data_IF_807883313870
#
_entry.id   IF_807883313870
#
_cell.length_a   1.000
_cell.length_b   1.000
_cell.length_c   1.000
_cell.angle_alpha   90.00
_cell.angle_beta   90.00
_cell.angle_gamma   90.00
#
_symmetry.space_group_name_H-M   'P 1'
#
loop_
_entity.id
_entity.type
_entity.pdbx_description
1 polymer ?
#
# COMPACT_ATOMS: atom_id res chain seq x y z
N UNK A 1 10.92 11.83 0.21
CA UNK A 1 9.89 10.70 0.39
C UNK A 1 8.78 11.54 0.39
N UNK A 2 7.64 11.58 -0.52
CA UNK A 2 6.50 12.14 -0.29
C UNK A 2 5.26 11.17 0.38
N UNK A 3 5.47 9.96 0.17
CA UNK A 3 4.50 9.12 0.67
C UNK A 3 3.72 9.28 2.41
N UNK A 4 3.97 10.08 2.72
CA UNK A 4 3.45 10.80 4.15
C UNK A 4 2.93 12.61 3.98
N UNK A 5 3.00 12.82 3.18
CA UNK A 5 2.32 14.37 2.98
C UNK A 5 1.34 14.39 3.16
N UNK A 6 0.48 14.91 3.56
CA UNK A 6 -0.83 15.46 3.40
C UNK A 6 -1.93 15.65 2.33
N UNK A 7 -0.66 15.82 1.35
CA UNK A 7 -1.62 16.68 -0.23
C UNK A 7 -1.90 15.52 -0.99
N UNK A 8 -2.79 15.36 -1.21
CA UNK A 8 -3.08 14.59 -2.83
C UNK A 8 -3.70 15.44 -3.46
N UNK A 9 -3.52 16.45 -4.08
CA UNK A 9 -3.22 16.89 -5.31
C UNK A 9 -2.58 16.30 -6.27
N UNK A 10 -3.33 16.41 -7.35
CA UNK A 10 -2.78 15.96 -8.58
C UNK A 10 -1.26 16.20 -8.92
N UNK A 11 -0.31 15.21 -9.20
CA UNK A 11 1.29 14.99 -9.64
C UNK A 11 2.04 14.91 -8.17
N UNK A 12 1.14 14.90 -7.07
CA UNK A 12 2.11 14.56 -5.55
C UNK A 12 2.29 13.14 -5.49
N UNK A 13 1.70 12.20 -6.42
CA UNK A 13 1.70 10.80 -6.27
C UNK A 13 3.35 10.21 -6.69
N UNK A 14 3.67 8.70 -5.95
CA UNK A 14 4.49 8.33 -6.32
C UNK A 14 4.13 7.37 -7.50
N UNK A 15 5.28 7.46 -8.74
CA UNK A 15 5.21 6.38 -9.62
C UNK A 15 5.94 5.19 -9.38
N UNK A 16 5.73 3.93 -10.05
CA UNK A 16 5.95 3.22 -10.24
C UNK A 16 6.26 2.54 -11.26
N UNK A 17 7.17 2.81 -12.22
CA UNK A 17 7.58 2.18 -13.02
C UNK A 17 7.99 1.18 -13.62
N UNK A 18 7.73 0.02 -14.53
CA UNK A 18 8.04 -1.33 -14.69
C UNK A 18 6.98 -2.17 -14.01
N UNK A 19 7.32 -3.19 -14.27
CA UNK A 19 6.41 -4.49 -13.53
C UNK A 19 7.07 -4.79 -11.96
N UNK A 20 7.86 -4.67 -11.50
CA UNK A 20 8.36 -5.00 -9.79
C UNK A 20 8.20 -3.88 -8.93
N UNK A 21 7.53 -3.29 -7.90
CA UNK A 21 7.05 -2.63 -7.51
C UNK A 21 6.68 -2.63 -6.39
N UNK A 22 7.95 -2.66 -5.73
CA UNK A 22 8.00 -2.88 -4.13
C UNK A 22 8.62 -1.74 -3.54
N UNK A 23 7.63 -1.19 -2.22
CA UNK A 23 7.67 -0.13 -1.17
C UNK A 23 7.81 -0.72 0.07
N UNK A 24 9.30 -0.21 1.04
CA UNK A 24 9.72 -0.17 2.10
C UNK A 24 8.76 0.84 2.63
N UNK A 25 7.78 0.41 3.77
CA UNK A 25 7.36 0.95 4.67
C UNK A 25 8.25 1.10 5.88
N UNK A 26 9.02 2.32 6.79
CA UNK A 26 9.17 2.17 7.81
C UNK A 26 8.63 3.40 9.00
N UNK A 27 8.04 1.94 10.01
CA UNK A 27 6.98 2.91 10.66
C UNK A 27 7.77 3.68 11.75
N UNK A 28 6.97 4.77 12.73
CA UNK A 28 7.94 5.75 14.08
C UNK A 28 8.24 4.70 15.09
N UNK A 29 7.00 3.76 15.24
CA UNK A 29 7.39 3.05 16.64
C UNK A 29 6.90 0.85 15.96
N UNK A 30 7.19 0.18 16.60
CA UNK A 30 7.08 -1.19 16.47
C UNK A 30 5.47 -1.54 16.50
N UNK A 31 4.58 -2.04 15.52
CA UNK A 31 2.74 -1.85 16.00
C UNK A 31 2.72 -3.86 15.30
N UNK A 32 1.34 -3.84 15.83
CA UNK A 32 0.76 -5.25 14.98
C UNK A 32 -0.18 -4.79 14.38
N UNK A 33 -0.18 -4.51 13.15
CA UNK A 33 -0.77 -4.37 12.02
C UNK A 33 -2.03 -4.77 11.64
N UNK A 34 -3.04 -4.15 11.50
CA UNK A 34 -4.84 -4.39 11.65
C UNK A 34 -5.13 -3.83 10.54
N UNK A 35 -5.05 -2.99 9.88
CA UNK A 35 -4.93 -2.65 8.54
C UNK A 35 -4.08 -1.69 7.76
N UNK A 36 -4.12 -2.14 6.37
CA UNK A 36 -3.59 -0.76 5.53
C UNK A 36 -4.32 0.02 4.76
N UNK A 37 -4.05 1.29 4.60
CA UNK A 37 -5.23 1.95 3.47
C UNK A 37 -4.44 2.71 2.97
N UNK A 38 -4.76 2.45 1.13
CA UNK A 38 -4.03 3.00 0.24
C UNK A 38 -5.20 4.15 -0.03
N UNK A 39 -4.51 5.27 -0.52
CA UNK A 39 -5.25 6.33 -1.08
C UNK A 39 -4.78 6.86 -2.64
N UNK A 40 -5.65 6.67 -3.53
CA UNK A 40 -4.97 7.23 -4.64
C UNK A 40 -6.21 8.28 -5.40
N UNK A 41 -5.55 9.22 -6.67
CA UNK A 41 -6.57 10.14 -7.18
C UNK A 41 -7.73 10.10 -7.74
N UNK A 42 -8.82 10.52 -7.34
CA UNK A 42 -10.02 10.25 -7.64
C UNK A 42 -10.53 10.00 -9.12
N UNK A 43 -11.77 9.95 -10.11
CA UNK A 43 -11.89 9.85 -11.33
C UNK A 43 -11.99 11.37 -12.03
N UNK A 44 -12.95 12.14 -11.00
CA UNK A 44 -12.83 13.19 -11.48
C UNK A 44 -11.82 14.53 -11.39
N UNK A 45 -10.14 14.22 -10.77
CA UNK A 45 -9.79 15.01 -10.71
C UNK A 45 -8.56 14.56 -11.54
N UNK A 46 -8.58 13.65 -12.35
CA UNK A 46 -7.60 13.51 -13.39
C UNK A 46 -8.54 13.86 -14.80
N UNK A 47 -7.44 14.93 -15.30
CA UNK A 47 -7.44 15.52 -16.88
C UNK A 47 -7.49 14.64 -17.82
N UNK A 48 -6.96 13.63 -17.98
CA UNK A 48 -7.30 12.65 -18.87
C UNK A 48 -8.64 11.63 -18.88
N UNK A 49 -9.33 11.75 -17.40
CA UNK A 49 -10.78 10.61 -17.61
C UNK A 49 -9.86 9.45 -16.88
N UNK A 50 -9.07 9.17 -17.03
CA UNK A 50 -8.61 7.70 -16.86
C UNK A 50 -8.12 7.52 -15.47
N UNK A 51 -8.71 6.38 -15.18
CA UNK A 51 -8.65 5.79 -13.92
C UNK A 51 -7.34 4.81 -13.97
N UNK A 52 -5.91 5.35 -14.61
CA UNK A 52 -5.20 4.33 -15.00
C UNK A 52 -4.08 4.12 -14.06
N UNK A 53 -4.12 4.23 -12.37
CA UNK A 53 -3.07 4.44 -11.68
C UNK A 53 -3.19 3.67 -10.71
N UNK A 54 -4.25 2.74 -10.02
CA UNK A 54 -5.02 1.94 -9.19
C UNK A 54 -4.29 0.99 -9.06
N UNK A 55 -3.81 0.26 -8.26
CA UNK A 55 -3.03 -0.94 -7.42
C UNK A 55 -4.57 -1.82 -7.76
N UNK A 56 -4.58 -2.85 -7.93
CA UNK A 56 -4.84 -3.97 -9.11
C UNK A 56 -5.15 -4.77 -7.84
N UNK A 57 -3.66 -5.31 -8.02
CA UNK A 57 -3.58 -6.61 -7.19
C UNK A 57 -1.94 -6.26 -6.41
N UNK A 58 -2.27 -6.34 -5.20
CA UNK A 58 -1.10 -6.30 -4.04
C UNK A 58 -0.88 -7.24 -3.37
N UNK A 59 0.50 -7.28 -2.48
CA UNK A 59 0.49 -7.89 -1.16
C UNK A 59 1.00 -7.24 -0.14
N UNK A 60 0.76 -7.18 0.91
CA UNK A 60 1.26 -6.83 2.45
C UNK A 60 2.48 -7.97 3.00
N UNK A 61 3.83 -7.34 3.59
CA UNK A 61 4.56 -8.18 4.25
C UNK A 61 4.92 -7.33 5.43
N UNK A 62 5.46 -7.80 6.54
CA UNK A 62 6.28 -7.97 8.05
C UNK A 62 7.16 -8.24 7.56
N UNK A 63 8.34 -7.40 7.80
CA UNK A 63 9.71 -7.48 7.89
C UNK A 63 10.65 -7.52 9.31
N UNK A 64 11.34 -8.13 10.00
CA UNK A 64 12.21 -8.30 10.79
C UNK A 64 13.13 -6.84 10.54
N UNK A 65 14.03 -6.76 11.96
CA UNK A 65 14.57 -5.42 11.21
C UNK A 65 15.66 -5.35 10.45
N UNK A 66 15.85 -6.72 10.47
CA UNK A 66 17.38 -6.60 8.85
C UNK A 66 16.67 -7.28 7.76
N UNK A 67 14.95 -6.88 7.43
CA UNK A 67 14.57 -7.23 5.95
C UNK A 67 14.88 -8.56 5.48
N UNK A 68 15.35 -9.34 6.27
CA UNK A 68 15.53 -10.63 5.52
C UNK A 68 14.68 -11.70 5.63
N UNK A 69 13.66 -11.73 6.59
CA UNK A 69 12.37 -12.69 7.34
C UNK A 69 11.11 -11.83 6.89
N UNK A 70 10.32 -12.73 5.82
CA UNK A 70 9.07 -11.83 5.17
C UNK A 70 7.83 -12.58 5.67
N UNK A 71 6.83 -12.05 6.32
CA UNK A 71 5.77 -12.69 6.87
C UNK A 71 4.49 -12.00 6.40
N UNK A 72 3.69 -13.38 5.24
CA UNK A 72 2.80 -12.07 4.64
C UNK A 72 1.42 -11.89 5.75
N UNK A 73 1.04 -10.49 5.49
CA UNK A 73 0.04 -9.94 6.30
C UNK A 73 -1.27 -10.31 5.20
N UNK A 74 -1.03 -10.18 3.97
CA UNK A 74 -2.43 -10.34 3.21
C UNK A 74 -2.06 -9.78 1.89
N UNK A 75 -3.03 -10.79 0.89
CA UNK A 75 -2.99 -9.88 -0.55
C UNK A 75 -4.58 -9.98 -0.68
N UNK A 76 -4.08 -9.11 -1.38
CA UNK A 76 -5.67 -7.98 -1.91
C UNK A 76 -5.49 -7.91 -3.42
N UNK A 77 -6.82 -7.79 -3.92
CA UNK A 77 -7.52 -7.64 -5.35
C UNK A 77 -8.28 -6.25 -5.36
N UNK A 78 -8.04 -5.25 -5.60
CA UNK A 78 -9.02 -4.34 -5.88
C UNK A 78 -10.17 -3.96 -6.59
N UNK A 79 -11.32 -4.26 -6.20
CA UNK A 79 -12.26 -4.42 -7.42
C UNK A 79 -13.00 -2.95 -8.31
N UNK A 80 -12.34 -2.06 -7.91
CA UNK A 80 -13.05 -1.04 -7.63
C UNK A 80 -12.52 0.43 -7.84
N UNK A 81 -12.45 0.49 -9.09
CA UNK A 81 -12.08 2.12 -9.32
C UNK A 81 -12.43 3.53 -9.40
N UNK A 82 -13.27 3.81 -8.22
CA UNK A 82 -14.37 4.62 -7.91
C UNK A 82 -13.97 4.87 -6.90
N UNK A 83 -13.32 4.71 -5.72
CA UNK A 83 -12.71 5.19 -4.28
C UNK A 83 -11.74 5.38 -3.97
N UNK A 84 -11.68 6.91 -3.50
CA UNK A 84 -10.29 7.58 -3.60
C UNK A 84 -9.25 6.78 -2.75
N UNK A 85 -10.34 6.07 -1.33
CA UNK A 85 -9.41 5.63 -0.13
C UNK A 85 -9.95 4.75 0.24
N UNK A 86 -9.41 3.22 -0.21
CA UNK A 86 -9.56 1.75 0.40
C UNK A 86 -8.82 1.45 1.83
N UNK A 87 -9.40 0.49 2.50
CA UNK A 87 -9.12 0.00 3.76
C UNK A 87 -9.37 -1.46 3.58
N UNK A 88 -8.19 -2.41 4.09
CA UNK A 88 -8.01 -3.89 3.87
C UNK A 88 -7.15 -4.20 4.75
N UNK A 89 -8.03 -5.05 5.76
CA UNK A 89 -7.99 -5.70 6.98
C UNK A 89 -6.42 -6.67 6.20
N UNK A 90 -5.28 -6.27 7.87
CA UNK A 90 -4.55 -7.35 7.46
C UNK A 90 -4.56 -8.56 8.48
N UNK A 91 -3.87 -9.72 7.88
CA UNK A 91 -4.20 -11.18 8.87
C UNK A 91 -2.69 -11.11 9.18
N UNK A 92 -2.55 -11.59 10.54
CA UNK A 92 -1.53 -12.12 11.45
C UNK A 92 -2.12 -13.29 11.99
N UNK A 93 -1.38 -14.09 11.25
CA UNK A 93 -1.52 -15.72 11.55
C UNK A 93 -0.74 -16.64 11.09
N UNK A 94 0.99 -16.48 11.95
CA UNK A 94 1.54 -17.60 12.20
C UNK A 94 1.00 -18.24 13.62
N UNK A 95 0.73 -19.48 14.27
CA UNK A 95 1.01 -20.02 15.08
C UNK A 95 0.23 -19.18 16.39
N UNK A 96 -0.78 -18.22 15.94
CA UNK A 96 -1.72 -17.82 16.91
C UNK A 96 -0.66 -16.66 18.05
N UNK A 97 0.57 -16.01 17.76
CA UNK A 97 1.12 -15.33 18.24
C UNK A 97 1.32 -14.43 17.41
N UNK A 98 0.49 -12.93 17.42
CA UNK A 98 -0.14 -11.48 17.26
C UNK A 98 1.85 -11.07 17.04
N UNK A 99 2.13 -10.80 15.75
CA UNK A 99 3.51 -10.41 15.37
C UNK A 99 3.42 -9.03 15.65
N UNK A 100 4.97 -8.20 15.92
CA UNK A 100 4.85 -6.95 15.91
C UNK A 100 5.70 -6.37 14.74
N UNK A 101 5.59 -5.67 13.69
CA UNK A 101 6.87 -5.36 13.02
C UNK A 101 7.20 -3.49 12.96
N UNK A 102 8.39 -3.47 12.45
CA UNK A 102 8.41 -1.97 12.11
C UNK A 102 8.63 -1.74 10.75
N UNK A 103 9.20 -3.14 10.15
CA UNK A 103 9.35 -2.48 8.26
C UNK A 103 7.70 -3.49 7.80
N UNK A 104 7.54 -2.77 7.14
CA UNK A 104 6.41 -3.18 6.31
C UNK A 104 6.86 -3.11 4.93
N UNK A 105 6.48 -4.16 4.07
CA UNK A 105 6.64 -4.40 2.01
C UNK A 105 5.39 -4.43 1.50
N UNK A 106 5.01 -3.33 1.07
CA UNK A 106 4.14 -3.53 -0.05
C UNK A 106 4.56 -3.91 -1.65
N UNK A 107 4.38 -4.80 -2.19
CA UNK A 107 4.13 -5.46 -3.27
C UNK A 107 2.72 -5.07 -4.06
N UNK A 108 3.14 -4.22 -5.29
CA UNK A 108 2.36 -4.13 -6.33
C UNK A 108 2.62 -4.67 -7.42
N UNK A 109 1.77 -6.05 -7.56
CA UNK A 109 1.33 -7.21 -8.79
C UNK A 109 0.98 -6.44 -9.77
N UNK A 110 -0.51 -5.64 -9.92
CA UNK A 110 -0.99 -5.30 -10.54
C UNK A 110 -1.57 -3.66 -10.61
N UNK A 111 -2.18 -3.41 -12.13
CA UNK A 111 -2.58 -2.52 -11.98
C UNK A 111 -4.08 -1.85 -12.98
N UNK A 112 -4.75 -1.31 -12.53
CA UNK A 112 -6.19 -1.20 -13.19
C UNK A 112 -5.54 -0.04 -14.47
N UNK A 113 -5.92 -0.46 -15.78
CA UNK A 113 -5.30 0.51 -17.22
C UNK A 113 -4.25 0.82 -17.19
N UNK A 114 -3.35 1.80 -17.80
CA UNK A 114 -2.17 1.44 -18.69
C UNK A 114 -0.96 1.04 -17.74
N UNK A 115 -0.37 -0.30 -18.36
CA UNK A 115 0.79 -1.26 -18.08
C UNK A 115 1.68 0.34 -17.59
N UNK A 116 2.51 0.00 -16.62
CA UNK A 116 3.73 0.96 -16.17
C UNK A 116 3.19 2.51 -15.65
N UNK A 117 2.11 2.50 -15.06
CA UNK A 117 1.51 3.39 -14.74
C UNK A 117 0.62 3.78 -13.48
N UNK A 118 1.17 3.00 -12.07
CA UNK A 118 0.63 3.40 -10.88
C UNK A 118 1.03 4.22 -10.24
N UNK A 119 -0.04 4.63 -9.37
CA UNK A 119 0.66 6.37 -8.44
C UNK A 119 -0.22 5.71 -7.44
N UNK A 120 0.61 5.81 -6.27
CA UNK A 120 0.20 5.72 -4.96
C UNK A 120 -0.11 7.48 -4.29
N UNK A 121 -1.11 7.98 -3.97
CA UNK A 121 -0.61 9.03 -2.84
C UNK A 121 -0.26 9.03 -1.84
N UNK A 122 -1.13 8.00 -0.99
CA UNK A 122 -0.97 7.86 0.58
C UNK A 122 -0.89 6.50 0.94
N UNK A 123 -0.07 5.84 1.58
CA UNK A 123 0.03 4.83 2.32
C UNK A 123 -0.19 5.16 4.23
N UNK A 124 -1.30 4.29 4.61
CA UNK A 124 -1.60 4.55 5.75
C UNK A 124 -1.58 3.08 6.96
N UNK A 125 -1.14 2.81 7.77
CA UNK A 125 -1.21 1.87 8.21
C UNK A 125 -1.55 1.73 9.85
N UNK A 126 -2.53 0.92 9.62
CA UNK A 126 -3.19 1.30 11.56
C UNK A 126 -2.75 -0.15 12.37
N UNK A 127 -2.19 0.06 13.70
CA UNK A 127 -2.41 -0.94 14.70
C UNK A 127 -2.03 -1.01 15.72
N UNK A 128 -1.61 -1.86 17.03
CA UNK A 128 -0.98 -1.76 18.15
C UNK A 128 -0.04 -1.33 18.59
N UNK A 129 0.42 -0.44 19.01
CA UNK A 129 1.69 -0.29 19.82
C UNK A 129 2.04 -1.75 20.23
N UNK A 130 3.29 -2.30 20.35
CA UNK A 130 3.71 -3.71 21.34
C UNK A 130 4.43 -3.20 22.51
#
# INVERSE_FOLDING_TARGET
>A
ALCFQPDASPGYCWPFPGPRREVLIRLPAQIQPVAITLQHGSKPASPLGTVGSVPRDFSVYGLDEEGKDKTLLGTFTDATQQEATLSFPLWLQENGTPRAFRLLQLNIEGSWGRPGHTCIYRVQVQGHMA
#
